data_IF_301346477587
#
_entry.id   IF_301346477587
#
_cell.length_a   1.000
_cell.length_b   1.000
_cell.length_c   1.000
_cell.angle_alpha   90.00
_cell.angle_beta   90.00
_cell.angle_gamma   90.00
#
_symmetry.space_group_name_H-M   'P 1'
#
loop_
_entity.id
_entity.type
_entity.pdbx_description
1 polymer ?
#
# COMPACT_ATOMS: atom_id res chain seq x y z
N UNK A 1 33.52 23.22 -5.40
CA UNK A 1 32.00 23.24 -5.27
C UNK A 1 31.04 22.78 -6.49
N UNK A 2 31.20 23.05 -7.17
CA UNK A 2 30.31 22.26 -8.57
C UNK A 2 30.38 21.07 -8.64
N UNK A 3 30.86 19.92 -8.46
CA UNK A 3 31.00 18.83 -8.53
C UNK A 3 30.64 17.68 -7.97
N UNK A 4 30.20 18.57 -6.13
CA UNK A 4 29.57 18.17 -5.46
C UNK A 4 28.11 18.23 -5.45
N UNK A 5 27.62 18.85 -6.23
CA UNK A 5 26.03 19.37 -6.45
C UNK A 5 25.40 18.62 -7.51
N UNK A 6 26.25 17.85 -8.37
CA UNK A 6 26.26 17.29 -9.22
C UNK A 6 25.94 16.00 -9.13
N UNK A 7 26.87 15.42 -7.97
CA UNK A 7 26.71 14.19 -7.29
C UNK A 7 25.38 13.92 -6.05
N UNK A 8 24.58 15.09 -6.07
CA UNK A 8 23.82 15.06 -4.66
C UNK A 8 22.52 15.54 -5.74
N UNK A 9 22.36 15.79 -6.94
CA UNK A 9 21.50 15.38 -8.11
C UNK A 9 20.97 13.89 -8.52
N UNK A 10 22.45 13.16 -8.96
CA UNK A 10 22.37 12.01 -8.87
C UNK A 10 21.36 10.88 -7.99
N UNK A 11 22.19 11.09 -6.62
CA UNK A 11 21.76 10.64 -5.50
C UNK A 11 20.10 11.27 -5.49
N UNK A 12 19.88 12.24 -5.70
CA UNK A 12 18.20 12.45 -5.89
C UNK A 12 17.45 12.27 -6.85
N UNK A 13 18.05 11.97 -7.96
CA UNK A 13 17.37 11.32 -9.09
C UNK A 13 17.51 9.89 -8.50
N UNK A 14 18.27 9.20 -7.89
CA UNK A 14 18.11 7.86 -7.71
C UNK A 14 17.60 8.01 -6.67
N UNK A 15 16.49 8.94 -6.03
CA UNK A 15 15.76 8.60 -5.57
C UNK A 15 14.30 7.70 -6.24
N UNK A 16 14.79 6.15 -5.97
CA UNK A 16 14.55 5.23 -6.79
C UNK A 16 13.02 5.15 -7.01
N UNK A 17 12.21 5.23 -7.48
CA UNK A 17 10.61 4.32 -7.90
C UNK A 17 11.18 2.86 -7.36
N UNK A 18 11.23 2.81 -5.88
CA UNK A 18 11.46 1.39 -5.47
C UNK A 18 9.98 0.86 -5.73
N UNK A 19 9.95 -0.37 -6.45
CA UNK A 19 8.80 -1.07 -7.39
C UNK A 19 8.22 -1.50 -5.71
N UNK A 20 6.61 -0.87 -5.71
CA UNK A 20 6.05 -1.21 -4.61
C UNK A 20 5.69 -2.69 -3.87
N UNK A 21 6.42 -2.53 -2.74
CA UNK A 21 6.31 -4.19 -2.34
C UNK A 21 4.50 -4.27 -1.31
N UNK A 22 4.23 -5.17 -1.22
CA UNK A 22 2.73 -5.39 -0.87
C UNK A 22 3.16 -6.93 -0.10
N UNK A 23 2.18 -7.12 1.08
CA UNK A 23 2.16 -8.57 1.65
C UNK A 23 1.05 -9.35 0.78
N UNK A 24 1.47 -10.62 0.34
CA UNK A 24 0.87 -11.46 -0.50
C UNK A 24 0.24 -12.99 0.61
N UNK A 25 -1.22 -13.62 0.44
CA UNK A 25 -1.58 -13.97 0.92
C UNK A 25 -2.77 -14.44 0.24
N UNK A 26 -3.19 -15.80 0.58
CA UNK A 26 -4.28 -16.33 -0.21
C UNK A 26 -4.99 -17.56 0.57
N UNK A 27 -6.05 -17.30 1.41
CA UNK A 27 -6.96 -18.26 1.93
C UNK A 27 -7.56 -18.84 0.98
N UNK A 28 -8.13 -20.12 0.69
CA UNK A 28 -8.91 -21.05 -0.17
C UNK A 28 -10.16 -21.38 1.08
N UNK A 29 -9.30 -21.86 2.28
CA UNK A 29 -10.15 -21.82 3.70
C UNK A 29 -10.31 -21.04 4.40
N UNK A 30 -11.89 -21.01 5.04
CA UNK A 30 -12.23 -20.66 6.30
C UNK A 30 -12.08 -20.34 7.45
N UNK A 31 -10.88 -18.73 7.88
CA UNK A 31 -10.32 -18.94 9.32
C UNK A 31 -9.21 -18.90 8.92
N UNK A 32 -8.47 -19.06 7.84
CA UNK A 32 -6.90 -18.82 7.37
C UNK A 32 -6.19 -18.04 7.93
N UNK A 33 -5.49 -17.61 8.10
CA UNK A 33 -4.05 -16.78 7.96
C UNK A 33 -3.97 -15.61 7.48
N UNK A 34 -4.67 -15.32 6.52
CA UNK A 34 -4.56 -14.24 5.66
C UNK A 34 -5.62 -13.37 6.45
N UNK A 35 -6.58 -13.38 7.48
CA UNK A 35 -7.69 -12.88 8.01
C UNK A 35 -6.66 -11.79 8.97
N UNK A 36 -6.14 -12.36 10.38
CA UNK A 36 -5.77 -11.33 11.07
C UNK A 36 -4.55 -11.33 11.02
N UNK A 37 -4.61 -9.69 11.45
CA UNK A 37 -3.04 -8.56 11.44
C UNK A 37 -2.02 -9.65 12.11
N UNK A 38 -2.07 -9.90 13.43
CA UNK A 38 -1.01 -10.34 14.01
C UNK A 38 -0.39 -11.64 13.55
N UNK A 39 -0.57 -12.28 12.50
CA UNK A 39 -0.37 -13.62 11.90
C UNK A 39 0.98 -12.62 11.11
N UNK A 40 2.35 -12.44 11.02
CA UNK A 40 3.22 -11.80 10.60
C UNK A 40 4.10 -12.74 9.59
N UNK A 41 3.38 -14.04 9.20
CA UNK A 41 3.98 -14.82 8.13
C UNK A 41 3.56 -14.45 6.50
N UNK A 42 3.01 -13.38 6.90
CA UNK A 42 2.50 -12.98 5.51
C UNK A 42 3.75 -13.18 4.41
N UNK A 43 3.25 -13.59 3.08
CA UNK A 43 5.03 -13.34 2.19
C UNK A 43 4.77 -11.92 2.11
N UNK A 44 6.28 -11.03 1.72
CA UNK A 44 6.20 -9.96 1.00
C UNK A 44 6.50 -10.14 -0.19
N UNK A 45 6.01 -9.36 -1.20
CA UNK A 45 6.11 -9.72 -2.79
C UNK A 45 6.01 -8.08 -3.02
N UNK A 46 7.19 -8.11 -4.22
CA UNK A 46 7.12 -6.98 -5.21
C UNK A 46 5.87 -7.18 -6.16
N UNK A 47 5.33 -5.80 -6.33
CA UNK A 47 4.37 -5.46 -7.45
C UNK A 47 5.27 -5.79 -8.58
N UNK A 48 4.25 -6.08 -9.98
CA UNK A 48 4.51 -5.49 -11.31
C UNK A 48 4.57 -4.35 -11.53
N UNK A 49 5.93 -3.62 -12.40
CA UNK A 49 5.75 -2.30 -13.19
C UNK A 49 4.69 -1.67 -13.37
N UNK A 50 2.96 -2.13 -13.64
CA UNK A 50 1.80 -1.71 -13.65
C UNK A 50 0.75 -1.72 -12.80
N UNK A 51 1.28 -2.31 -11.42
CA UNK A 51 0.39 -2.40 -10.06
C UNK A 51 1.35 -1.78 -8.72
N UNK A 52 0.09 -0.72 -9.21
CA UNK A 52 0.59 0.67 -8.27
C UNK A 52 -0.07 0.80 -7.01
N UNK A 53 -1.06 -0.81 -6.46
CA UNK A 53 -1.87 -0.05 -5.04
C UNK A 53 -1.61 -1.24 -4.58
N UNK A 54 -1.32 -1.89 -3.11
CA UNK A 54 -1.60 -3.09 -2.14
C UNK A 54 -3.48 -3.17 -2.21
N UNK A 55 -3.80 -4.47 -2.25
CA UNK A 55 -4.89 -4.72 -1.61
C UNK A 55 -5.27 -5.74 -0.36
N UNK A 56 -6.14 -5.55 0.61
CA UNK A 56 -6.31 -7.09 0.84
C UNK A 56 -8.43 -7.21 0.99
N UNK A 57 -8.77 -8.04 0.60
CA UNK A 57 -10.06 -8.29 0.58
C UNK A 57 -10.62 -9.34 1.40
N UNK A 58 -12.00 -9.66 2.07
CA UNK A 58 -12.80 -10.36 2.44
C UNK A 58 -13.85 -10.47 2.29
N UNK A 59 -14.31 -11.92 1.98
CA UNK A 59 -15.32 -12.73 1.23
C UNK A 59 -16.11 -13.14 2.47
N UNK A 60 -17.24 -12.59 2.76
CA UNK A 60 -18.10 -13.74 3.74
C UNK A 60 -19.27 -14.09 3.10
N UNK A 61 -20.39 -14.94 3.66
CA UNK A 61 -21.43 -15.35 3.76
C UNK A 61 -22.56 -14.48 4.14
N UNK A 62 -22.13 -13.85 4.97
CA UNK A 62 -22.36 -12.32 5.75
C UNK A 62 -21.38 -11.53 6.09
N UNK A 63 -21.74 -10.27 6.56
CA UNK A 63 -21.02 -9.38 7.54
C UNK A 63 -21.21 -9.76 8.69
N UNK A 64 -21.88 -10.30 9.61
CA UNK A 64 -21.78 -10.97 10.90
C UNK A 64 -20.62 -12.16 11.35
N UNK A 65 -20.36 -12.61 10.22
CA UNK A 65 -19.30 -13.53 10.24
C UNK A 65 -17.95 -13.55 10.36
N UNK A 66 -17.40 -14.49 11.27
CA UNK A 66 -15.88 -13.93 11.48
C UNK A 66 -14.71 -15.09 10.98
N UNK A 67 -15.16 -15.20 10.26
CA UNK A 67 -14.79 -16.60 9.21
C UNK A 67 -15.11 -16.08 7.55
N UNK A 68 -14.24 -16.30 7.00
CA UNK A 68 -14.02 -15.77 5.28
C UNK A 68 -13.12 -16.08 4.68
N UNK A 69 -12.80 -15.84 3.01
CA UNK A 69 -11.84 -16.15 2.30
C UNK A 69 -11.47 -14.62 2.67
N UNK A 70 -10.00 -14.61 2.71
CA UNK A 70 -8.74 -13.30 2.20
C UNK A 70 -8.12 -13.72 1.80
N UNK A 71 -8.01 -12.43 0.72
CA UNK A 71 -6.67 -12.21 -0.69
C UNK A 71 -5.95 -10.70 0.09
N UNK A 72 -4.46 -10.74 -0.22
CA UNK A 72 -3.76 -9.93 -0.20
C UNK A 72 -3.02 -9.95 -1.44
N UNK A 73 -2.81 -8.66 -1.59
CA UNK A 73 -1.78 -8.46 -3.08
C UNK A 73 -1.40 -7.19 -3.38
N UNK A 74 -1.00 -7.23 -5.01
CA UNK A 74 -0.50 -6.04 -5.76
C UNK A 74 -2.17 -5.70 -6.62
N UNK A 75 -2.76 -4.78 -6.87
CA UNK A 75 -3.45 -4.12 -7.90
C UNK A 75 -2.91 -2.91 -8.60
N UNK A 76 -3.53 -3.35 -9.65
CA UNK A 76 -3.66 -2.68 -10.71
C UNK A 76 -3.18 -0.85 -10.50
N UNK A 77 -4.33 -0.38 -9.69
CA UNK A 77 -4.61 1.13 -9.08
C UNK A 77 -5.58 0.76 -7.55
N UNK A 78 -5.71 2.38 -7.92
CA UNK A 78 -6.51 2.71 -6.48
C UNK A 78 -7.67 2.31 -6.26
N UNK A 79 -8.57 1.99 -7.42
CA UNK A 79 -10.05 2.16 -7.65
C UNK A 79 -10.12 0.08 -7.56
N UNK A 80 -9.30 -0.06 -7.10
CA UNK A 80 -9.76 -1.58 -7.46
C UNK A 80 -10.80 -1.96 -6.61
N UNK A 81 -10.95 -1.56 -5.45
CA UNK A 81 -11.83 -2.02 -4.30
C UNK A 81 -13.60 -1.70 -4.89
N UNK A 82 -13.21 -0.38 -5.50
CA UNK A 82 -14.86 0.16 -5.96
C UNK A 82 -15.33 -0.80 -7.39
N UNK A 83 -14.27 -1.19 -8.03
CA UNK A 83 -14.01 -2.31 -9.31
C UNK A 83 -14.72 -3.65 -8.74
N UNK A 84 -14.44 -3.89 -7.54
CA UNK A 84 -14.71 -5.33 -7.30
C UNK A 84 -15.95 -5.20 -6.68
N UNK A 85 -16.41 -4.16 -6.48
CA UNK A 85 -17.99 -4.58 -5.30
C UNK A 85 -18.27 -4.05 -6.75
N UNK A 86 -18.16 -3.23 -7.77
CA UNK A 86 -19.23 -3.47 -8.91
C UNK A 86 -19.34 -4.86 -9.60
N UNK A 87 -18.03 -5.61 -9.58
CA UNK A 87 -18.24 -7.17 -10.49
C UNK A 87 -18.91 -7.97 -9.65
N UNK A 88 -19.58 -8.18 -8.28
CA UNK A 88 -19.61 -9.34 -7.48
C UNK A 88 -21.07 -9.11 -7.29
N UNK A 89 -21.66 -10.36 -6.77
CA UNK A 89 -22.87 -11.12 -6.67
C UNK A 89 -23.38 -10.80 -4.70
N UNK A 90 -24.36 -9.35 -5.21
CA UNK A 90 -25.10 -8.87 -3.59
C UNK A 90 -25.32 -9.80 -2.49
N UNK A 91 -24.76 -11.00 -3.20
CA UNK A 91 -25.54 -12.09 -1.82
C UNK A 91 -24.41 -12.13 -0.94
N UNK A 92 -23.00 -12.12 -1.21
CA UNK A 92 -21.82 -12.29 0.08
C UNK A 92 -21.62 -10.93 0.28
N UNK A 93 -21.07 -10.91 1.41
CA UNK A 93 -20.52 -9.58 1.51
C UNK A 93 -19.20 -9.70 1.89
N UNK A 94 -18.91 -8.60 1.05
CA UNK A 94 -17.15 -7.96 0.58
C UNK A 94 -16.76 -6.96 1.63
N UNK A 95 -15.97 -7.15 2.53
CA UNK A 95 -14.65 -5.73 2.72
C UNK A 95 -13.92 -5.77 1.63
N UNK A 96 -13.04 -4.84 1.46
CA UNK A 96 -12.02 -4.77 0.88
C UNK A 96 -11.24 -3.15 1.14
N UNK A 97 -9.84 -3.00 1.23
CA UNK A 97 -9.16 -2.39 1.19
C UNK A 97 -7.74 -2.01 0.64
N UNK A 98 -7.76 -0.53 -0.09
CA UNK A 98 -6.69 -0.35 -0.74
C UNK A 98 -5.45 0.84 -0.70
N UNK A 99 -4.79 0.52 -1.33
CA UNK A 99 -3.38 1.64 -0.27
C UNK A 99 -2.18 1.65 -1.13
N UNK A 100 -1.52 2.99 -1.35
CA UNK A 100 -0.48 3.22 -2.06
C UNK A 100 0.67 2.78 -1.68
N UNK A 101 1.32 2.80 -0.36
CA UNK A 101 2.46 2.45 -0.05
C UNK A 101 2.96 1.35 0.44
N UNK A 102 4.04 0.77 0.88
CA UNK A 102 4.73 -0.50 0.61
C UNK A 102 4.17 -1.28 1.78
N UNK A 103 3.64 -2.62 2.06
CA UNK A 103 3.13 -3.36 2.74
C UNK A 103 2.14 -2.75 3.67
N UNK A 104 1.04 -1.32 3.38
CA UNK A 104 0.52 -0.83 3.71
C UNK A 104 -0.93 -1.65 4.36
N UNK A 105 -1.13 -2.62 3.10
CA UNK A 105 -2.30 -4.12 3.27
C UNK A 105 -2.06 -4.93 4.52
N UNK A 106 -1.55 -4.24 5.73
CA UNK A 106 -0.86 -4.75 6.77
C UNK A 106 -2.61 -5.51 7.50
N UNK A 107 -3.66 -4.12 7.60
CA UNK A 107 -4.19 -4.46 8.45
C UNK A 107 -5.25 -5.41 8.63
N UNK A 108 -6.20 -5.77 9.28
CA UNK A 108 -6.85 -7.15 9.34
C UNK A 108 -8.26 -7.13 8.97
N UNK A 109 -8.44 -7.88 8.25
CA UNK A 109 -9.25 -8.01 7.17
C UNK A 109 -11.23 -8.24 7.86
N UNK A 110 -11.11 -8.21 8.93
CA UNK A 110 -12.49 -8.04 10.10
C UNK A 110 -12.98 -6.74 10.11
N UNK A 111 -11.52 -6.16 10.60
CA UNK A 111 -12.10 -4.59 10.98
C UNK A 111 -11.86 -3.62 9.76
N UNK A 112 -11.49 -4.00 8.70
CA UNK A 112 -11.72 -3.19 7.95
C UNK A 112 -12.70 -2.59 7.18
N UNK A 113 -12.94 -0.97 6.57
CA UNK A 113 -13.64 -0.71 6.45
C UNK A 113 -13.61 -0.64 4.94
N UNK A 114 -14.56 -0.71 4.26
CA UNK A 114 -14.26 -0.52 2.70
C UNK A 114 -13.84 1.17 2.34
N UNK A 115 -12.70 0.99 2.22
CA UNK A 115 -12.09 2.05 2.09
C UNK A 115 -11.11 2.50 1.14
N UNK A 116 -10.73 3.03 0.20
CA UNK A 116 -9.39 3.32 -0.42
C UNK A 116 -8.30 4.83 0.08
N UNK A 117 -7.41 4.32 0.79
CA UNK A 117 -6.53 5.15 1.38
C UNK A 117 -5.55 5.63 0.88
N UNK A 118 -4.94 6.99 0.29
CA UNK A 118 -4.10 7.26 -1.11
C UNK A 118 -3.16 8.15 0.27
N UNK A 119 -1.90 7.56 -0.08
CA UNK A 119 -1.35 8.36 0.90
C UNK A 119 0.09 9.04 -0.23
N UNK A 120 -0.02 9.86 -0.90
CA UNK A 120 0.50 10.99 -1.50
C UNK A 120 2.09 10.77 -1.15
N UNK A 121 2.94 10.31 -1.71
CA UNK A 121 4.54 10.51 -1.62
C UNK A 121 4.81 12.49 -1.51
N UNK A 122 3.97 13.35 -1.27
CA UNK A 122 3.98 14.88 -1.44
C UNK A 122 4.97 14.94 0.15
N UNK A 123 5.12 14.37 1.27
CA UNK A 123 6.12 14.34 2.13
C UNK A 123 7.30 14.27 1.92
N UNK A 124 7.94 13.84 0.91
CA UNK A 124 9.53 14.21 0.29
C UNK A 124 9.80 15.29 -0.40
N UNK A 125 8.69 15.78 -1.34
CA UNK A 125 8.53 17.06 -1.92
C UNK A 125 8.49 18.06 -0.76
N UNK A 126 7.78 18.13 -0.26
CA UNK A 126 7.85 19.00 1.49
C UNK A 126 9.21 19.25 1.76
N UNK A 127 9.83 17.98 1.96
CA UNK A 127 11.29 18.09 2.66
C UNK A 127 12.24 18.74 1.98
N UNK A 128 12.62 18.68 0.58
CA UNK A 128 12.95 19.44 -0.18
C UNK A 128 13.04 20.83 0.27
N UNK A 129 12.02 21.31 0.02
CA UNK A 129 12.68 23.12 -0.06
C UNK A 129 13.54 23.28 1.55
N UNK A 130 12.55 22.77 3.04
CA UNK A 130 13.60 22.92 3.95
C UNK A 130 14.60 22.31 4.20
N UNK A 131 15.47 21.64 3.30
CA UNK A 131 16.48 21.36 3.09
C UNK A 131 17.83 22.32 2.33
N UNK A 132 17.16 23.30 1.55
CA UNK A 132 17.30 24.49 0.61
C UNK A 132 17.15 25.48 1.83
N UNK A 133 16.80 25.84 2.51
CA UNK A 133 16.73 26.65 3.45
C UNK A 133 17.72 26.92 4.85
N UNK A 134 18.17 25.54 5.37
CA UNK A 134 18.55 25.23 6.47
C UNK A 134 20.19 25.73 5.59
N UNK A 135 20.17 25.27 4.53
CA UNK A 135 21.45 25.73 3.39
C UNK A 135 21.91 27.45 3.74
N UNK A 136 20.74 28.13 3.66
CA UNK A 136 21.09 29.46 3.48
C UNK A 136 21.38 30.18 4.59
N UNK A 137 20.73 29.47 5.76
CA UNK A 137 20.99 30.14 7.49
C UNK A 137 22.97 29.29 7.54
N UNK A 138 23.24 29.09 6.93
CA UNK A 138 24.09 28.13 7.45
C UNK A 138 25.43 28.76 6.70
N UNK A 139 25.45 29.62 5.56
CA UNK A 139 26.53 30.20 4.54
C UNK A 139 26.22 31.65 5.08
N UNK A 140 25.32 32.14 5.26
CA UNK A 140 25.17 33.56 6.12
C UNK A 140 25.85 34.02 7.23
N UNK A 141 25.85 32.95 8.16
CA UNK A 141 26.63 33.58 9.17
C UNK A 141 27.92 33.33 9.35
#
# INVERSE_FOLDING_TARGET
MMSVIKLFFVVLLVGAATALECYQCSSSEIGDACIQSNVTNFKVTQCKSHEYACYITLIRNSGKNTTGIAERGCALNYNYCEKLIHERDTRLALSCYVCTTSRCNFVDALTMHNSSTKITTSFFLILLPLLVITRKIFISG
#
